data_IF_090812722132
#
_entry.id   IF_090812722132
#
_cell.length_a   1.000
_cell.length_b   1.000
_cell.length_c   1.000
_cell.angle_alpha   90.00
_cell.angle_beta   90.00
_cell.angle_gamma   90.00
#
_symmetry.space_group_name_H-M   'P 1'
#
loop_
_entity.id
_entity.type
_entity.pdbx_description
1 polymer ?
#
# COMPACT_ATOMS: atom_id res chain seq x y z
N UNK A 1 25.55 51.08 47.68
CA UNK A 1 25.38 50.02 48.22
C UNK A 1 23.79 49.49 46.88
N UNK A 2 23.84 50.73 46.25
CA UNK A 2 22.31 50.26 44.88
C UNK A 2 23.11 49.47 43.83
N UNK A 3 24.63 49.26 43.33
CA UNK A 3 24.90 48.75 42.29
C UNK A 3 25.57 47.05 42.80
N UNK A 4 25.81 47.21 44.13
CA UNK A 4 25.85 45.62 44.29
C UNK A 4 24.17 44.90 44.48
N UNK A 5 23.23 45.05 44.32
CA UNK A 5 21.97 44.91 44.37
C UNK A 5 21.70 44.26 42.79
N UNK A 6 22.22 45.59 41.93
CA UNK A 6 21.95 45.34 40.59
C UNK A 6 22.85 44.30 39.85
N UNK A 7 24.37 44.37 40.06
CA UNK A 7 25.08 43.17 39.68
C UNK A 7 24.40 41.72 40.20
N UNK A 8 23.71 41.66 41.82
CA UNK A 8 23.72 39.92 41.87
C UNK A 8 21.81 39.92 41.39
N UNK A 9 21.09 40.86 40.54
CA UNK A 9 20.08 40.68 39.89
C UNK A 9 20.22 40.26 38.75
N UNK A 10 21.28 41.10 38.15
CA UNK A 10 21.34 40.25 36.66
C UNK A 10 22.13 38.95 36.30
N UNK A 11 23.19 38.63 37.87
CA UNK A 11 23.53 36.97 37.66
C UNK A 11 22.55 36.29 38.11
N UNK A 12 21.32 36.68 38.81
CA UNK A 12 20.27 35.38 38.83
C UNK A 12 19.45 35.51 37.56
N UNK A 13 19.14 36.84 36.92
CA UNK A 13 18.62 36.21 35.80
C UNK A 13 19.47 35.59 34.30
N UNK A 14 20.73 35.60 34.21
CA UNK A 14 21.68 34.75 33.68
C UNK A 14 21.25 33.18 33.95
N UNK A 15 21.39 32.98 35.62
CA UNK A 15 21.23 31.46 35.69
C UNK A 15 19.87 30.88 35.33
N UNK A 16 18.80 31.60 35.70
CA UNK A 16 17.55 30.99 35.27
C UNK A 16 17.45 30.33 33.97
N UNK A 17 18.05 31.69 32.77
CA UNK A 17 18.40 31.55 31.85
C UNK A 17 18.64 29.98 31.00
N UNK A 18 19.68 30.13 31.42
CA UNK A 18 20.94 29.03 31.63
C UNK A 18 20.16 27.73 31.58
N UNK A 19 19.45 27.49 32.59
CA UNK A 19 18.58 25.88 33.55
C UNK A 19 17.55 26.16 32.24
N UNK A 20 17.03 26.94 31.62
CA UNK A 20 15.87 27.21 30.68
C UNK A 20 16.18 26.00 29.59
N UNK A 21 17.56 26.50 28.94
CA UNK A 21 17.85 26.05 27.81
C UNK A 21 17.81 24.33 27.96
N UNK A 22 19.03 23.90 29.21
CA UNK A 22 18.88 22.88 29.44
C UNK A 22 17.86 21.50 29.30
N UNK A 23 16.98 21.96 29.75
CA UNK A 23 15.49 21.44 29.69
C UNK A 23 14.89 20.55 28.46
N UNK A 24 15.43 20.82 27.57
CA UNK A 24 14.75 20.22 26.17
C UNK A 24 15.10 18.89 25.64
N UNK A 25 15.59 18.02 26.45
CA UNK A 25 16.30 16.79 26.26
C UNK A 25 15.36 15.46 27.08
N UNK A 26 13.86 16.00 26.91
CA UNK A 26 13.02 14.60 27.25
C UNK A 26 13.09 13.47 26.37
N UNK A 27 12.80 12.28 26.31
CA UNK A 27 13.31 11.40 24.99
C UNK A 27 11.57 11.83 24.48
N UNK A 28 12.01 12.17 22.78
CA UNK A 28 10.73 12.08 22.04
C UNK A 28 9.88 10.90 22.11
N UNK A 29 8.40 11.53 22.47
CA UNK A 29 7.85 9.88 22.61
C UNK A 29 8.07 9.39 21.08
N UNK A 30 8.61 8.11 21.68
CA UNK A 30 8.98 7.34 20.30
C UNK A 30 7.60 6.97 19.51
N UNK A 31 7.94 7.52 17.91
CA UNK A 31 6.80 7.15 17.04
C UNK A 31 6.54 5.69 17.41
N UNK A 32 5.01 5.91 17.62
CA UNK A 32 4.38 4.44 18.30
C UNK A 32 4.79 3.52 17.38
N UNK A 33 5.21 2.44 17.96
CA UNK A 33 5.64 1.51 16.81
C UNK A 33 4.17 0.86 16.92
N UNK A 34 3.49 1.01 15.85
CA UNK A 34 2.56 0.55 15.58
C UNK A 34 2.50 -1.00 15.58
N UNK A 35 2.13 -1.75 16.43
CA UNK A 35 2.38 -2.88 16.67
C UNK A 35 1.89 -3.72 15.12
N UNK A 36 3.29 -4.12 14.07
CA UNK A 36 2.67 -4.56 13.01
C UNK A 36 1.80 -5.26 12.85
N UNK A 37 0.39 -5.11 12.12
CA UNK A 37 -0.51 -5.63 11.69
C UNK A 37 -0.22 -6.97 12.05
N UNK A 38 -1.22 -8.08 12.66
CA UNK A 38 -0.89 -9.36 12.56
C UNK A 38 -0.93 -9.80 11.40
N UNK A 39 0.23 -10.80 10.91
CA UNK A 39 0.59 -11.20 9.41
C UNK A 39 -0.95 -11.79 9.24
N UNK A 40 -1.85 -11.64 8.21
CA UNK A 40 -3.07 -12.29 7.77
C UNK A 40 -2.17 -13.77 7.29
N UNK A 41 -2.63 -14.98 7.29
CA UNK A 41 -2.58 -16.23 7.10
C UNK A 41 -2.67 -15.95 5.50
N UNK A 42 -1.20 -15.94 4.44
CA UNK A 42 -1.51 -15.85 3.25
C UNK A 42 -2.07 -17.15 2.75
N UNK A 43 -3.21 -17.25 1.94
CA UNK A 43 -3.89 -18.34 1.24
C UNK A 43 -3.38 -19.00 0.39
N UNK A 44 -2.39 -18.22 -0.35
CA UNK A 44 -1.40 -19.02 -1.74
C UNK A 44 -2.12 -18.69 -2.73
N UNK A 45 -3.13 -18.37 -2.98
CA UNK A 45 -4.40 -17.99 -4.00
C UNK A 45 -3.95 -17.47 -5.15
N UNK A 46 -2.72 -16.31 -4.72
CA UNK A 46 -1.90 -15.70 -5.67
C UNK A 46 -0.46 -15.87 -5.96
N UNK A 47 -0.55 -16.92 -5.44
CA UNK A 47 0.93 -17.42 -4.95
C UNK A 47 1.71 -17.60 -6.26
N UNK A 48 1.32 -17.99 -7.49
CA UNK A 48 1.68 -18.42 -8.90
C UNK A 48 1.00 -16.73 -9.74
N UNK A 49 0.64 -15.91 -9.28
CA UNK A 49 0.86 -14.72 -10.36
C UNK A 49 1.95 -13.93 -10.04
N UNK A 50 2.32 -13.27 -11.56
CA UNK A 50 3.07 -12.58 -11.27
C UNK A 50 2.76 -11.19 -12.02
N UNK A 51 2.93 -9.78 -10.95
CA UNK A 51 2.78 -8.72 -11.70
C UNK A 51 4.52 -7.97 -12.15
N UNK A 52 3.82 -7.83 -13.74
CA UNK A 52 5.40 -7.35 -14.54
C UNK A 52 4.24 -6.02 -15.19
N UNK A 53 5.46 -4.90 -14.56
CA UNK A 53 5.80 -3.46 -15.00
C UNK A 53 6.00 -2.95 -16.21
N UNK A 54 5.91 -1.77 -16.68
CA UNK A 54 6.27 -1.04 -17.56
C UNK A 54 6.02 0.56 -17.82
N UNK A 55 6.67 1.17 -18.50
CA UNK A 55 5.97 2.45 -18.33
C UNK A 55 6.58 3.36 -19.67
N UNK A 56 6.05 4.20 -19.64
CA UNK A 56 6.43 5.37 -20.98
C UNK A 56 7.72 6.18 -20.48
N UNK A 57 8.60 6.19 -21.84
CA UNK A 57 10.21 6.97 -21.53
C UNK A 57 9.69 7.98 -20.36
N UNK A 58 10.80 8.20 -19.82
CA UNK A 58 11.06 9.31 -18.34
C UNK A 58 10.20 8.99 -17.44
N UNK A 59 9.58 8.29 -17.16
CA UNK A 59 9.10 7.39 -16.05
C UNK A 59 10.01 6.47 -15.55
N UNK A 60 10.50 6.90 -14.44
CA UNK A 60 11.08 5.78 -13.83
C UNK A 60 10.11 5.15 -12.52
N UNK A 61 10.19 3.52 -13.00
CA UNK A 61 9.63 2.67 -12.03
C UNK A 61 9.58 2.57 -10.26
N UNK A 62 11.13 3.20 -9.89
CA UNK A 62 11.41 2.87 -8.66
C UNK A 62 11.26 4.45 -7.96
N UNK A 63 10.77 5.78 -8.33
CA UNK A 63 10.47 6.58 -7.63
C UNK A 63 9.14 6.51 -7.24
N UNK A 64 9.29 7.15 -6.13
CA UNK A 64 7.95 7.54 -4.96
C UNK A 64 6.72 7.64 -5.47
N UNK A 65 6.18 8.34 -6.62
CA UNK A 65 4.79 8.37 -7.64
C UNK A 65 4.36 7.11 -7.97
N UNK A 66 5.79 6.64 -8.46
CA UNK A 66 5.54 5.18 -9.25
C UNK A 66 5.47 3.82 -8.10
N UNK A 67 6.30 4.06 -7.44
CA UNK A 67 6.28 3.42 -6.53
C UNK A 67 4.63 2.71 -5.45
N UNK A 68 4.36 4.36 -5.50
CA UNK A 68 2.94 4.35 -4.56
C UNK A 68 1.85 3.39 -5.42
N UNK A 69 2.05 4.12 -6.69
CA UNK A 69 0.61 3.46 -7.76
C UNK A 69 0.59 1.94 -8.14
N UNK A 70 2.29 1.49 -8.10
CA UNK A 70 2.36 0.61 -7.97
C UNK A 70 1.94 -0.77 -6.50
N UNK A 71 2.01 0.07 -5.40
CA UNK A 71 1.63 -0.55 -4.04
C UNK A 71 0.11 -0.62 -3.98
N UNK A 72 -0.54 0.59 -4.57
CA UNK A 72 -1.82 0.70 -4.71
C UNK A 72 -2.69 -0.17 -5.51
N UNK A 73 -1.58 -0.56 -6.66
CA UNK A 73 -2.74 -1.61 -7.53
C UNK A 73 -2.34 -2.79 -7.09
N UNK A 74 -1.17 -3.25 -6.93
CA UNK A 74 -1.14 -4.59 -6.43
C UNK A 74 -1.52 -5.11 -5.22
N UNK A 75 -1.81 -4.39 -4.04
CA UNK A 75 -2.25 -4.57 -2.46
C UNK A 75 -3.89 -4.52 -2.79
N UNK A 76 -4.64 -3.52 -3.45
CA UNK A 76 -5.95 -3.87 -3.95
C UNK A 76 -6.02 -5.06 -4.55
N UNK A 77 -5.66 -5.20 -5.72
CA UNK A 77 -5.73 -7.05 -6.14
C UNK A 77 -5.25 -7.88 -4.89
N UNK A 78 -4.86 -8.02 -4.08
CA UNK A 78 -4.77 -9.23 -2.94
C UNK A 78 -5.89 -8.84 -2.16
N UNK A 79 -6.06 -8.26 -1.63
CA UNK A 79 -7.93 -7.73 -0.92
C UNK A 79 -8.85 -7.83 -1.79
N UNK A 80 -8.87 -7.56 -2.71
CA UNK A 80 -10.46 -8.12 -3.37
C UNK A 80 -10.28 -9.52 -3.73
N UNK A 81 -9.02 -10.19 -4.30
CA UNK A 81 -9.26 -11.48 -4.28
C UNK A 81 -8.96 -12.45 -2.93
N UNK A 82 -8.37 -11.79 -2.11
CA UNK A 82 -8.31 -12.08 -0.70
C UNK A 82 -9.49 -12.16 0.37
N UNK A 83 -10.20 -11.14 -0.07
CA UNK A 83 -11.72 -10.92 0.54
C UNK A 83 -11.00 -9.92 2.14
N UNK A 84 -9.83 -9.09 2.48
CA UNK A 84 -9.86 -9.05 3.55
C UNK A 84 -9.11 -7.41 2.94
N UNK A 85 -9.46 -6.61 3.77
CA UNK A 85 -8.93 -5.32 3.02
C UNK A 85 -7.41 -5.48 3.79
N UNK A 86 -7.21 -5.90 4.69
CA UNK A 86 -5.83 -6.04 5.94
C UNK A 86 -4.72 -6.74 4.74
N UNK A 87 -5.32 -7.25 3.66
CA UNK A 87 -4.50 -7.55 2.32
C UNK A 87 -3.51 -6.32 1.80
N UNK A 88 -4.44 -5.16 1.77
CA UNK A 88 -3.64 -3.75 1.25
C UNK A 88 -2.42 -3.20 1.87
N UNK A 89 -1.99 -2.60 1.35
CA UNK A 89 -0.55 -1.96 1.82
C UNK A 89 -1.09 -1.57 2.99
N UNK A 90 0.11 -1.52 3.93
CA UNK A 90 -0.24 -0.78 5.46
C UNK A 90 -0.24 0.70 5.35
N UNK A 91 -1.03 1.13 5.87
CA UNK A 91 -1.66 2.71 6.17
C UNK A 91 -2.67 2.99 4.55
N UNK A 92 -3.40 2.13 3.84
CA UNK A 92 -4.13 2.14 2.98
C UNK A 92 -5.19 3.17 3.42
N UNK A 93 -6.60 2.50 4.22
CA UNK A 93 -7.30 3.21 4.90
C UNK A 93 -6.99 4.92 5.31
N UNK A 94 -5.73 5.25 5.12
CA UNK A 94 -5.61 6.44 5.74
C UNK A 94 -5.45 7.55 4.27
N UNK A 95 -4.77 6.85 3.57
CA UNK A 95 -4.56 7.33 2.07
C UNK A 95 -5.08 7.07 1.31
N UNK A 96 -5.91 6.38 1.58
CA UNK A 96 -7.06 6.26 -0.23
C UNK A 96 -7.98 6.52 0.29
N UNK A 97 -8.98 7.39 0.06
CA UNK A 97 -10.61 8.23 0.42
C UNK A 97 -11.55 7.24 -0.01
N UNK A 98 -12.77 6.95 0.97
CA UNK A 98 -13.79 5.99 0.37
C UNK A 98 -13.96 6.40 -0.59
N UNK A 99 -15.04 5.36 -1.47
CA UNK A 99 -15.64 5.22 -3.03
C UNK A 99 -16.90 6.36 -2.58
N UNK A 100 -16.63 7.12 -3.88
CA UNK A 100 -17.45 8.03 -3.58
C UNK A 100 -19.02 7.68 -4.33
N UNK A 101 -19.58 8.08 -4.16
CA UNK A 101 -21.22 7.68 -4.69
C UNK A 101 -21.36 7.38 -6.40
N UNK A 102 -22.08 7.13 -6.64
CA UNK A 102 -22.67 6.69 -8.14
C UNK A 102 -23.03 7.63 -8.55
N UNK A 103 -22.65 8.02 -10.14
CA UNK A 103 -22.01 9.41 -10.73
C UNK A 103 -21.28 10.02 -10.75
N UNK A 104 -20.05 9.83 -9.93
CA UNK A 104 -18.89 10.43 -9.67
C UNK A 104 -18.05 9.33 -10.82
N UNK A 105 -16.71 10.07 -10.98
CA UNK A 105 -16.16 8.94 -12.04
C UNK A 105 -15.59 7.63 -11.38
N UNK A 106 -15.38 6.95 -12.22
CA UNK A 106 -14.35 5.70 -11.74
C UNK A 106 -13.15 5.69 -10.87
N UNK A 107 -12.32 6.73 -11.67
CA UNK A 107 -11.21 7.04 -10.40
C UNK A 107 -11.52 7.31 -8.59
N UNK A 108 -13.08 7.82 -8.84
CA UNK A 108 -13.60 8.35 -7.33
C UNK A 108 -14.05 7.14 -6.75
N UNK A 109 -14.82 6.44 -7.74
CA UNK A 109 -16.04 5.56 -7.40
C UNK A 109 -15.49 3.94 -7.07
N UNK A 110 -14.42 3.39 -7.36
CA UNK A 110 -13.76 2.43 -7.47
C UNK A 110 -12.31 2.49 -7.07
N UNK A 111 -12.24 3.37 -5.78
CA UNK A 111 -11.49 3.24 -5.02
C UNK A 111 -10.59 1.82 -4.13
N UNK A 112 -11.47 1.34 -3.93
CA UNK A 112 -11.40 0.47 -2.69
C UNK A 112 -12.10 -0.80 -3.26
N UNK A 113 -11.30 -2.28 -3.11
CA UNK A 113 -11.66 -3.23 -3.88
C UNK A 113 -12.87 -3.96 -2.86
N UNK A 114 -13.25 -4.92 -3.63
CA UNK A 114 -14.75 -5.83 -3.10
C UNK A 114 -14.25 -6.94 -2.32
N UNK A 115 -14.19 -6.77 -0.95
CA UNK A 115 -13.89 -7.55 -0.46
C UNK A 115 -14.54 -8.61 0.00
N UNK A 116 -15.95 -8.38 -0.49
CA UNK A 116 -17.08 -9.14 0.10
C UNK A 116 -17.43 -10.54 -1.10
N UNK A 117 -16.70 -10.29 -2.22
CA UNK A 117 -17.19 -11.45 -3.19
C UNK A 117 -15.26 -11.80 -3.62
N UNK A 118 -15.33 -12.36 -2.33
CA UNK A 118 -13.02 -13.38 -2.64
C UNK A 118 -13.81 -14.55 -3.83
N UNK A 119 -12.41 -14.42 -4.44
CA UNK A 119 -12.09 -15.24 -5.12
C UNK A 119 -11.92 -16.70 -4.64
N UNK A 120 -12.44 -17.78 -4.18
CA UNK A 120 -12.24 -19.27 -3.79
C UNK A 120 -11.43 -20.66 -4.69
N UNK A 121 -10.79 -19.79 -5.78
CA UNK A 121 -9.56 -20.44 -6.63
C UNK A 121 -8.51 -20.09 -6.60
N UNK A 122 -7.42 -20.62 -6.99
CA UNK A 122 -5.99 -20.21 -7.30
C UNK A 122 -5.98 -19.85 -8.56
N UNK A 123 -5.17 -18.27 -8.54
CA UNK A 123 -5.15 -17.75 -9.57
C UNK A 123 -3.37 -17.71 -10.67
N UNK A 124 -3.72 -18.16 -11.62
CA UNK A 124 -2.41 -18.32 -11.92
C UNK A 124 -2.07 -17.74 -13.08
N UNK A 125 -0.36 -16.92 -13.43
CA UNK A 125 -0.49 -16.31 -14.83
C UNK A 125 0.44 -14.92 -14.76
N UNK A 126 0.38 -14.18 -15.65
CA UNK A 126 0.92 -12.51 -15.32
C UNK A 126 -0.02 -11.81 -15.51
N UNK A 127 -0.07 -10.64 -14.73
CA UNK A 127 -0.69 -9.54 -14.46
C UNK A 127 0.07 -8.39 -15.13
N UNK A 128 -0.35 -7.59 -16.37
CA UNK A 128 0.54 -6.45 -16.84
C UNK A 128 -0.13 -5.32 -16.62
N UNK A 129 1.18 -4.75 -16.56
CA UNK A 129 0.99 -3.34 -16.14
C UNK A 129 1.68 -1.90 -16.60
N UNK A 130 1.39 -0.86 -17.18
CA UNK A 130 1.85 -0.24 -17.66
C UNK A 130 1.47 1.15 -17.32
N UNK A 131 2.40 1.96 -17.08
CA UNK A 131 2.08 3.50 -16.13
C UNK A 131 2.49 4.59 -18.06
N UNK A 132 1.39 4.86 -18.10
CA UNK A 132 1.24 6.44 -19.45
C UNK A 132 1.31 7.37 -18.63
N UNK A 133 0.82 7.39 -17.65
CA UNK A 133 1.53 8.89 -16.80
C UNK A 133 1.41 8.96 -15.37
N UNK A 134 1.77 9.65 -14.89
CA UNK A 134 2.11 9.94 -13.32
C UNK A 134 2.72 11.12 -12.90
N UNK A 135 1.94 11.84 -12.13
CA UNK A 135 1.99 12.86 -11.31
C UNK A 135 1.96 13.13 -9.84
N UNK A 136 2.56 14.11 -9.29
CA UNK A 136 2.47 13.94 -7.81
C UNK A 136 2.46 15.66 -7.37
N UNK A 137 1.49 16.03 -7.08
CA UNK A 137 1.54 16.91 -6.41
C UNK A 137 1.18 17.16 -4.92
N UNK A 138 1.31 18.42 -3.92
CA UNK A 138 1.21 17.92 -2.86
C UNK A 138 0.99 16.81 -2.11
N UNK A 139 2.15 15.84 -2.19
CA UNK A 139 1.83 14.50 -1.86
C UNK A 139 0.95 13.65 -2.25
N UNK A 140 0.08 14.26 -3.29
CA UNK A 140 -0.81 13.69 -3.88
C UNK A 140 -0.69 12.78 -5.53
N UNK A 141 -0.76 11.21 -5.82
CA UNK A 141 -0.09 10.54 -6.66
C UNK A 141 -1.90 10.70 -7.85
N UNK A 142 -1.65 11.10 -8.99
CA UNK A 142 -2.55 10.98 -10.11
C UNK A 142 -1.63 10.37 -10.96
N UNK A 143 -2.37 8.91 -11.70
CA UNK A 143 -1.54 8.21 -12.61
C UNK A 143 -2.72 7.86 -13.82
N UNK A 144 -2.27 7.31 -14.94
CA UNK A 144 -3.00 6.73 -15.63
C UNK A 144 -2.23 5.56 -16.17
N UNK A 145 -2.98 4.20 -15.71
CA UNK A 145 -2.07 3.28 -16.09
C UNK A 145 -3.05 2.23 -16.47
N UNK A 146 -2.21 1.45 -17.88
CA UNK A 146 -3.19 0.27 -18.51
C UNK A 146 -3.16 -0.87 -17.72
N UNK A 147 -3.85 -1.89 -17.20
CA UNK A 147 -4.08 -2.94 -16.97
C UNK A 147 -4.08 -4.03 -17.98
N UNK A 148 -3.42 -4.90 -18.66
CA UNK A 148 -3.59 -5.78 -18.86
C UNK A 148 -3.03 -6.95 -18.46
N UNK A 149 -3.86 -8.33 -19.00
CA UNK A 149 -4.23 -9.35 -17.88
C UNK A 149 -3.57 -10.50 -19.50
N UNK A 150 -2.33 -10.08 -19.23
CA UNK A 150 -1.73 -11.40 -20.19
C UNK A 150 -1.82 -12.77 -19.65
N UNK A 151 -2.68 -13.70 -19.70
CA UNK A 151 -2.35 -14.81 -19.30
C UNK A 151 -2.74 -15.42 -18.17
N UNK A 152 -3.91 -14.57 -17.14
CA UNK A 152 -4.14 -14.94 -15.79
C UNK A 152 -4.87 -16.12 -16.59
N UNK A 153 -5.29 -17.49 -15.04
CA UNK A 153 -6.50 -18.06 -15.39
C UNK A 153 -6.39 -18.69 -14.24
N UNK A 154 -7.99 -19.01 -13.82
CA UNK A 154 -8.48 -19.82 -12.59
C UNK A 154 -7.82 -20.97 -12.64
N UNK A 155 -7.15 -21.31 -11.73
CA UNK A 155 -6.62 -22.57 -11.71
C UNK A 155 -7.91 -23.48 -11.03
N UNK A 156 -8.23 -24.54 -11.76
CA UNK A 156 -9.15 -25.80 -10.57
C UNK A 156 -8.60 -26.18 -10.95
N UNK A 157 -8.98 -27.33 -9.72
CA UNK A 157 -8.89 -28.33 -9.44
C UNK A 157 -8.96 -29.31 -10.28
N UNK A 158 -8.46 -29.61 -11.66
CA UNK A 158 -9.01 -31.19 -12.66
C UNK A 158 -8.34 -32.39 -11.97
N UNK A 159 -8.93 -33.60 -11.33
CA UNK A 159 -8.21 -34.67 -11.73
C UNK A 159 -8.59 -35.11 -12.82
N UNK A 160 -7.49 -35.55 -14.00
CA UNK A 160 -7.83 -36.19 -15.00
C UNK A 160 -6.60 -37.06 -15.04
N UNK A 161 -7.11 -38.00 -14.78
CA UNK A 161 -6.38 -39.75 -14.81
C UNK A 161 -6.56 -39.95 -16.38
N UNK A 162 -4.88 -40.05 -16.19
CA UNK A 162 -4.70 -40.54 -17.67
C UNK A 162 -4.23 -41.87 -17.44
N UNK A 163 -5.29 -43.09 -17.70
CA UNK A 163 -5.41 -43.97 -18.06
C UNK A 163 -4.53 -44.28 -19.75
N UNK A 164 -3.70 -45.11 -19.46
CA UNK A 164 -2.60 -45.58 -20.89
C UNK A 164 -3.43 -46.19 -21.42
N UNK A 165 -4.88 -46.72 -21.71
CA UNK A 165 -5.47 -47.65 -22.39
C UNK A 165 -6.76 -47.00 -22.93
N UNK A 166 -7.55 -45.88 -22.08
CA UNK A 166 -8.62 -45.48 -22.87
C UNK A 166 -8.35 -43.86 -22.54
N UNK A 167 -9.00 -43.29 -23.36
CA UNK A 167 -8.59 -42.21 -23.90
C UNK A 167 -9.33 -40.86 -23.12
N UNK A 168 -8.74 -39.66 -23.30
CA UNK A 168 -9.31 -38.61 -22.38
C UNK A 168 -10.98 -38.24 -21.80
N UNK A 169 -11.47 -38.50 -20.83
CA UNK A 169 -12.67 -38.57 -20.32
C UNK A 169 -12.84 -37.67 -19.54
N UNK A 170 -13.45 -36.91 -19.74
CA UNK A 170 -13.47 -35.42 -18.91
C UNK A 170 -15.48 -35.19 -18.47
N UNK A 171 -15.69 -34.86 -17.25
CA UNK A 171 -17.13 -34.80 -16.97
C UNK A 171 -17.36 -33.38 -16.73
N UNK A 172 -18.46 -32.53 -17.50
CA UNK A 172 -18.87 -31.06 -17.21
C UNK A 172 -19.19 -30.65 -15.59
#
# INVERSE_FOLDING_TARGET
>A
MKLRRWRLRLAMACGMLLVALLGGCGPAPSPQQSTPPAKLPWTGMLADVRAVWSAEPGIDLLTAPAVTVRAYLESIYLADYGGDIAYAYPGFAQAVPPNAPEGHPHSTRDRWPDTQHPIGIPVVGTRGYHILRVDEIDRQVTAVVCVGLHHSARSRPREVWLDARDGIHGSF
#
